data_IF_657144073260
#
_entry.id   IF_657144073260
#
_cell.length_a   1.000
_cell.length_b   1.000
_cell.length_c   1.000
_cell.angle_alpha   90.00
_cell.angle_beta   90.00
_cell.angle_gamma   90.00
#
_symmetry.space_group_name_H-M   'P 1'
#
loop_
_entity.id
_entity.type
_entity.pdbx_description
1 polymer ?
#
# COMPACT_ATOMS: atom_id res chain seq x y z
N UNK A 1 -22.57 1.48 2.10
CA UNK A 1 -21.35 0.91 2.04
C UNK A 1 -20.86 1.19 0.43
N UNK A 2 -19.70 1.37 0.49
CA UNK A 2 -18.63 1.48 -0.52
C UNK A 2 -18.63 0.42 -1.44
N UNK A 3 -18.32 1.07 -2.99
CA UNK A 3 -18.76 0.04 -3.73
C UNK A 3 -17.22 0.05 -4.40
N UNK A 4 -16.98 -1.48 -4.45
CA UNK A 4 -15.57 -1.83 -5.16
C UNK A 4 -14.81 -0.78 -6.39
N UNK A 5 -15.84 -0.94 -7.30
CA UNK A 5 -15.56 0.36 -8.67
C UNK A 5 -15.47 1.72 -7.59
N UNK A 6 -15.81 2.05 -6.71
CA UNK A 6 -15.18 3.55 -6.23
C UNK A 6 -14.26 3.35 -5.63
N UNK A 7 -13.74 2.35 -4.83
CA UNK A 7 -12.37 1.95 -4.60
C UNK A 7 -11.37 1.90 -5.14
N UNK A 8 -11.47 1.82 -6.63
CA UNK A 8 -10.46 1.35 -7.76
C UNK A 8 -10.06 2.61 -8.00
N UNK A 9 -11.12 3.66 -8.69
CA UNK A 9 -11.26 5.07 -8.70
C UNK A 9 -10.60 5.99 -8.12
N UNK A 10 -10.25 5.36 -6.58
CA UNK A 10 -10.14 6.22 -5.75
C UNK A 10 -8.49 5.88 -5.96
N UNK A 11 -8.22 4.62 -5.92
CA UNK A 11 -6.73 4.38 -6.32
C UNK A 11 -6.19 4.73 -7.29
N UNK A 12 -6.41 4.96 -8.52
CA UNK A 12 -6.25 5.29 -10.00
C UNK A 12 -5.96 7.00 -9.45
N UNK A 13 -6.85 7.70 -8.85
CA UNK A 13 -6.57 8.92 -8.61
C UNK A 13 -5.60 9.67 -7.72
N UNK A 14 -5.42 8.71 -7.04
CA UNK A 14 -4.33 8.89 -5.75
C UNK A 14 -3.47 8.42 -6.41
N UNK A 15 -2.88 7.32 -6.96
CA UNK A 15 -1.57 6.96 -8.05
C UNK A 15 -1.12 7.99 -9.07
N UNK A 16 -2.23 8.79 -9.73
CA UNK A 16 -2.18 9.83 -10.52
C UNK A 16 -1.62 10.90 -9.79
N UNK A 17 -2.34 11.57 -8.81
CA UNK A 17 -1.50 12.67 -7.82
C UNK A 17 -0.35 12.40 -7.28
N UNK A 18 0.37 11.50 -6.77
CA UNK A 18 1.28 10.63 -6.23
C UNK A 18 2.06 10.88 -7.32
N UNK A 19 1.74 10.20 -8.66
CA UNK A 19 2.84 10.18 -9.75
C UNK A 19 3.07 12.18 -10.26
N UNK A 20 2.56 12.84 -9.92
CA UNK A 20 2.47 14.37 -10.59
C UNK A 20 3.33 14.80 -9.41
N UNK A 21 3.14 14.82 -8.04
CA UNK A 21 4.14 15.24 -7.05
C UNK A 21 5.74 14.57 -7.35
N UNK A 22 5.18 13.38 -7.44
CA UNK A 22 6.96 12.70 -7.68
C UNK A 22 7.66 13.12 -8.84
N UNK A 23 7.09 13.50 -10.01
CA UNK A 23 7.60 14.77 -11.33
C UNK A 23 8.37 15.75 -10.48
N UNK A 24 7.31 16.68 -9.83
CA UNK A 24 7.59 17.87 -9.67
C UNK A 24 8.59 17.82 -8.16
N UNK A 25 9.02 16.70 -7.35
CA UNK A 25 9.96 16.45 -6.33
C UNK A 25 11.02 16.09 -7.34
N UNK A 26 11.20 15.43 -8.48
CA UNK A 26 12.48 14.65 -9.27
C UNK A 26 12.70 16.15 -9.68
N UNK A 27 12.27 16.86 -10.75
CA UNK A 27 12.92 18.39 -10.76
C UNK A 27 13.72 19.36 -9.89
N UNK A 28 13.28 19.82 -9.08
CA UNK A 28 13.45 20.01 -7.71
C UNK A 28 14.73 18.86 -7.09
N UNK A 29 15.04 17.91 -7.36
CA UNK A 29 15.91 17.52 -6.22
C UNK A 29 17.73 17.45 -8.11
N UNK A 30 17.27 17.75 -9.22
CA UNK A 30 18.03 18.00 -9.75
C UNK A 30 18.47 19.35 -10.21
N UNK A 31 17.39 20.27 -9.51
CA UNK A 31 17.80 21.92 -9.45
C UNK A 31 18.89 22.18 -8.31
N UNK A 32 18.39 21.33 -6.90
CA UNK A 32 19.58 21.67 -5.71
C UNK A 32 19.77 20.43 -5.23
N UNK A 33 20.72 19.97 -5.41
CA UNK A 33 21.90 19.03 -5.02
C UNK A 33 21.89 19.24 -4.16
N UNK A 34 21.61 20.07 -2.80
CA UNK A 34 21.78 19.96 -1.29
C UNK A 34 21.38 19.26 -0.35
N UNK A 35 22.39 18.63 0.29
CA UNK A 35 22.04 17.78 1.04
C UNK A 35 20.84 17.93 2.39
N UNK A 36 19.82 17.75 2.04
CA UNK A 36 18.43 17.85 3.59
C UNK A 36 16.54 17.67 2.76
N UNK A 37 16.73 17.48 1.54
CA UNK A 37 15.82 17.24 0.38
C UNK A 37 14.87 18.31 1.40
N UNK A 38 13.52 18.59 1.10
CA UNK A 38 12.52 19.15 1.87
C UNK A 38 13.31 20.51 2.47
N UNK A 39 13.70 20.26 3.56
CA UNK A 39 14.02 21.04 4.50
C UNK A 39 15.69 22.48 3.54
N UNK A 40 16.29 21.49 2.56
CA UNK A 40 17.21 22.11 1.59
C UNK A 40 16.42 23.07 0.74
N UNK A 41 15.26 22.47 0.42
CA UNK A 41 14.29 22.81 -0.81
C UNK A 41 13.56 24.67 -0.20
N UNK A 42 13.24 24.60 0.86
CA UNK A 42 12.18 25.38 1.87
C UNK A 42 13.48 26.45 2.31
N UNK A 43 14.41 26.25 2.57
CA UNK A 43 15.64 26.69 3.14
C UNK A 43 16.11 28.13 2.02
N UNK A 44 16.49 27.44 0.70
CA UNK A 44 17.05 27.46 -0.41
C UNK A 44 15.74 29.03 -1.05
N UNK A 45 14.42 28.48 -1.20
CA UNK A 45 12.97 29.54 -1.71
C UNK A 45 12.64 30.32 -0.77
N UNK A 46 12.83 30.05 0.44
CA UNK A 46 11.92 30.89 1.45
C UNK A 46 12.81 31.35 2.85
N UNK A 47 13.95 31.06 2.83
CA UNK A 47 14.90 31.51 3.75
C UNK A 47 15.24 30.62 5.03
N UNK A 48 15.48 30.64 6.31
CA UNK A 48 16.07 30.16 7.35
C UNK A 48 14.88 29.49 8.04
N UNK A 49 13.70 30.48 8.73
CA UNK A 49 12.68 30.56 9.28
C UNK A 49 11.98 29.22 8.55
N UNK A 50 11.35 29.25 7.38
CA UNK A 50 10.18 28.29 7.10
C UNK A 50 10.59 27.07 7.28
N UNK A 51 12.61 26.93 6.78
CA UNK A 51 13.03 25.69 6.64
C UNK A 51 13.17 25.01 8.05
N UNK A 52 13.92 26.01 9.40
CA UNK A 52 13.40 25.40 10.66
C UNK A 52 11.65 25.02 11.10
N UNK A 53 10.79 25.53 10.67
CA UNK A 53 9.31 24.96 11.25
C UNK A 53 9.37 24.32 10.22
N UNK A 54 9.62 23.99 9.16
CA UNK A 54 9.11 22.45 7.86
C UNK A 54 10.20 20.83 9.05
N UNK A 55 11.63 21.57 9.00
CA UNK A 55 12.25 20.60 10.01
C UNK A 55 11.98 20.62 11.62
N UNK A 56 11.15 21.13 12.27
CA UNK A 56 10.76 21.55 13.40
C UNK A 56 9.04 20.47 13.34
N UNK A 57 8.37 20.37 12.56
CA UNK A 57 7.60 20.03 12.49
C UNK A 57 7.68 18.41 11.90
N UNK A 58 8.51 18.07 11.05
CA UNK A 58 8.82 16.47 10.75
C UNK A 58 9.38 16.30 11.87
N UNK A 59 10.09 16.54 12.79
CA UNK A 59 10.95 16.10 13.78
C UNK A 59 9.92 15.76 14.98
N UNK A 60 8.82 16.10 15.41
CA UNK A 60 8.21 16.56 16.37
C UNK A 60 7.32 15.66 16.20
N UNK A 61 6.30 15.89 14.89
CA UNK A 61 5.05 15.15 14.81
C UNK A 61 4.91 14.35 13.55
N UNK A 62 5.85 14.87 12.86
CA UNK A 62 5.45 13.87 11.33
C UNK A 62 6.05 12.43 11.48
N UNK A 63 7.36 12.46 11.87
CA UNK A 63 8.04 11.42 12.12
C UNK A 63 8.08 10.52 13.09
N UNK A 64 7.18 11.23 14.53
CA UNK A 64 7.21 10.27 15.35
C UNK A 64 5.64 8.91 15.61
N UNK A 65 5.06 9.98 14.84
CA UNK A 65 3.46 9.30 14.28
C UNK A 65 3.75 8.48 13.41
N UNK A 66 4.59 9.15 12.11
CA UNK A 66 4.67 7.08 11.45
C UNK A 66 5.25 6.10 12.25
N UNK A 67 6.27 6.21 12.97
CA UNK A 67 6.57 5.66 13.65
C UNK A 67 5.45 4.78 14.56
N UNK A 68 4.56 5.35 15.11
CA UNK A 68 3.28 4.92 16.07
C UNK A 68 2.59 4.03 14.85
N UNK A 69 2.21 4.61 13.79
CA UNK A 69 0.79 4.12 13.03
C UNK A 69 1.79 2.98 12.66
N UNK A 70 3.04 2.24 12.45
CA UNK A 70 3.89 1.38 11.85
C UNK A 70 3.91 0.30 13.40
N UNK A 71 4.22 0.54 14.17
CA UNK A 71 4.06 0.01 15.40
C UNK A 71 2.63 -0.70 15.99
N UNK A 72 1.36 0.12 16.00
CA UNK A 72 -0.01 -0.17 15.96
C UNK A 72 0.09 -1.17 14.84
N UNK A 73 -0.02 -1.02 13.64
CA UNK A 73 -0.31 -1.65 12.79
C UNK A 73 0.17 -3.21 12.84
N UNK A 74 1.70 -3.25 13.49
CA UNK A 74 2.05 -4.56 13.63
C UNK A 74 1.63 -5.17 14.33
N UNK A 75 1.70 -4.58 15.54
CA UNK A 75 0.54 -5.19 16.96
C UNK A 75 -0.41 -5.84 16.52
N UNK A 76 -1.31 -5.10 15.78
CA UNK A 76 -2.46 -5.75 15.31
C UNK A 76 -2.21 -6.52 14.18
N UNK A 77 -1.37 -6.75 13.50
CA UNK A 77 -1.12 -8.05 12.82
C UNK A 77 -0.73 -9.53 13.63
N UNK A 78 -0.04 -8.88 14.45
CA UNK A 78 0.40 -10.20 15.22
C UNK A 78 -0.73 -10.44 16.01
N UNK A 79 -1.17 -9.65 16.83
CA UNK A 79 -2.43 -10.21 17.94
C UNK A 79 -3.56 -10.94 17.14
N UNK A 80 -3.75 -10.94 15.87
CA UNK A 80 -5.07 -11.44 14.58
C UNK A 80 -4.86 -12.92 14.75
N UNK A 81 -4.14 -13.59 15.00
CA UNK A 81 -4.26 -14.83 15.12
C UNK A 81 -4.18 -15.76 16.33
N UNK A 82 -3.77 -14.97 17.83
CA UNK A 82 -4.10 -15.30 18.84
C UNK A 82 -5.53 -15.13 19.02
N UNK A 83 -5.81 -14.29 18.77
CA UNK A 83 -7.80 -13.64 19.15
C UNK A 83 -8.61 -13.91 17.59
N UNK A 84 -8.86 -15.06 17.27
CA UNK A 84 -9.51 -14.85 16.15
C UNK A 84 -10.86 -14.85 16.17
N UNK A 85 -11.54 -14.85 17.14
CA UNK A 85 -12.76 -14.97 17.29
C UNK A 85 -13.52 -13.80 18.56
N UNK A 86 -12.52 -13.25 18.87
CA UNK A 86 -12.69 -12.35 20.34
C UNK A 86 -11.71 -11.19 20.10
N UNK A 87 -12.33 -10.01 20.61
CA UNK A 87 -11.11 -8.58 20.52
C UNK A 87 -10.12 -8.57 22.13
N UNK A 88 -8.79 -8.51 21.41
CA UNK A 88 -7.78 -8.56 22.44
C UNK A 88 -8.15 -7.60 23.63
N UNK A 89 -7.67 -7.99 24.84
CA UNK A 89 -7.86 -7.15 25.65
C UNK A 89 -7.25 -6.08 25.79
N UNK A 90 -7.97 -4.67 26.37
CA UNK A 90 -7.57 -2.98 26.45
C UNK A 90 -6.24 -3.42 26.81
N UNK A 91 -5.09 -2.41 25.62
CA UNK A 91 -3.83 -1.99 26.44
C UNK A 91 -3.02 -3.42 25.46
N UNK A 92 -3.29 -4.51 25.41
CA UNK A 92 -2.31 -5.51 24.90
C UNK A 92 -1.94 -5.24 23.09
N UNK A 93 -2.50 -4.32 22.66
CA UNK A 93 -2.34 -4.04 21.18
C UNK A 93 -0.73 -2.63 21.46
N UNK A 94 -1.16 -1.85 22.45
CA UNK A 94 -0.29 -0.40 22.80
C UNK A 94 0.90 -1.22 23.42
N UNK A 95 0.96 -1.75 24.68
CA UNK A 95 2.29 -2.40 24.96
C UNK A 95 2.79 -3.49 24.23
N UNK A 96 2.31 -4.03 23.21
CA UNK A 96 3.13 -4.42 22.09
C UNK A 96 3.74 -3.81 21.09
N UNK A 97 3.04 -2.99 20.90
CA UNK A 97 3.36 -1.45 19.66
C UNK A 97 4.60 -1.12 20.57
N UNK A 98 4.25 -0.30 21.57
CA UNK A 98 5.56 0.31 22.54
C UNK A 98 7.00 -0.46 22.54
N UNK A 99 6.57 -1.79 23.51
CA UNK A 99 7.67 -2.97 22.67
C UNK A 99 8.66 -3.24 21.70
N UNK A 100 7.82 -3.06 20.69
CA UNK A 100 8.11 -3.06 19.08
C UNK A 100 9.38 -1.41 19.05
N UNK A 101 8.86 -0.44 19.50
CA UNK A 101 9.33 1.08 19.37
C UNK A 101 10.81 0.09 20.28
N UNK A 102 10.57 0.44 21.38
CA UNK A 102 11.89 0.19 22.25
C UNK A 102 12.60 -0.74 21.92
N UNK A 103 12.87 -1.80 21.41
CA UNK A 103 13.44 -2.71 20.45
C UNK A 103 13.79 -2.38 19.73
N UNK A 104 13.49 -1.78 19.18
CA UNK A 104 13.76 -0.83 17.45
C UNK A 104 14.91 0.13 18.05
N UNK A 105 14.34 0.80 19.09
CA UNK A 105 15.20 2.25 19.43
C UNK A 105 16.45 1.78 20.18
N UNK A 106 16.43 0.34 20.58
CA UNK A 106 17.34 -0.40 21.69
C UNK A 106 18.45 -0.63 20.47
N UNK A 107 18.27 -1.22 19.63
CA UNK A 107 18.60 -1.86 18.30
C UNK A 107 19.09 -0.42 17.44
N UNK A 108 18.98 0.47 17.19
CA UNK A 108 19.10 1.70 17.08
C UNK A 108 20.60 2.35 17.44
N UNK A 109 20.28 2.57 18.73
CA UNK A 109 21.76 2.92 20.03
C UNK A 109 22.53 2.25 19.94
N UNK A 110 22.27 0.67 19.86
CA UNK A 110 23.32 -0.22 19.87
C UNK A 110 24.54 -0.22 18.47
N UNK A 111 23.46 -0.24 17.48
CA UNK A 111 24.10 -0.51 16.19
C UNK A 111 23.12 -0.08 14.58
N UNK A 112 23.68 1.08 14.35
CA UNK A 112 23.00 1.30 12.92
C UNK A 112 23.50 0.43 11.90
N UNK A 113 24.42 -0.22 11.77
CA UNK A 113 24.82 -1.18 10.80
C UNK A 113 23.44 -2.42 11.00
N UNK A 114 23.45 -2.99 12.12
CA UNK A 114 22.27 -3.63 12.48
C UNK A 114 21.03 -3.19 12.09
N UNK A 115 20.27 -2.41 12.50
CA UNK A 115 19.34 -1.50 11.57
C UNK A 115 18.92 -0.92 10.33
N UNK A 116 20.21 -1.12 9.62
CA UNK A 116 20.42 -0.99 7.86
C UNK A 116 20.08 -2.31 7.58
N UNK A 117 20.62 -3.14 7.60
CA UNK A 117 20.42 -4.98 7.72
C UNK A 117 18.94 -5.42 7.43
N UNK A 118 18.25 -5.05 9.12
CA UNK A 118 17.02 -5.71 9.12
C UNK A 118 16.03 -4.44 8.58
N UNK A 119 16.31 -3.35 7.97
CA UNK A 119 15.70 -2.37 7.44
C UNK A 119 15.14 -2.85 5.62
N UNK A 120 16.26 -3.68 5.26
CA UNK A 120 16.80 -3.67 3.46
C UNK A 120 16.00 -4.97 4.29
N UNK A 121 16.05 -6.19 4.89
CA UNK A 121 15.75 -7.39 4.62
C UNK A 121 14.09 -7.24 4.86
N UNK A 122 13.72 -6.55 5.07
CA UNK A 122 12.49 -5.85 5.80
C UNK A 122 11.39 -5.69 4.53
N UNK A 123 12.66 -4.97 3.82
CA UNK A 123 11.79 -4.04 2.04
C UNK A 123 11.92 -5.35 1.61
N UNK A 124 13.05 -6.51 1.17
CA UNK A 124 13.04 -7.66 0.31
C UNK A 124 11.61 -8.35 0.72
N UNK A 125 11.37 -8.70 1.74
CA UNK A 125 10.53 -9.59 2.26
C UNK A 125 8.96 -8.81 1.94
N UNK A 126 8.74 -7.26 2.03
CA UNK A 126 7.40 -6.27 1.50
C UNK A 126 6.86 -6.84 0.10
N UNK A 127 8.63 -6.97 -0.76
CA UNK A 127 8.22 -6.64 -2.28
C UNK A 127 7.95 -8.45 -2.74
N UNK A 128 8.53 -9.18 -2.01
CA UNK A 128 8.37 -10.52 -2.40
C UNK A 128 6.95 -10.98 -1.87
N UNK A 129 6.33 -10.52 -0.56
CA UNK A 129 5.14 -10.53 -0.37
C UNK A 129 4.13 -9.96 -1.08
N UNK A 130 4.33 -8.58 -1.81
CA UNK A 130 3.25 -8.52 -2.79
C UNK A 130 3.39 -9.18 -4.11
N UNK A 131 4.85 -9.49 -4.49
CA UNK A 131 5.06 -10.36 -6.00
C UNK A 131 4.27 -11.55 -5.59
N UNK A 132 4.04 -12.36 -4.58
CA UNK A 132 3.32 -13.91 -4.19
C UNK A 132 1.88 -13.60 -4.46
N UNK A 133 1.11 -12.20 -3.99
CA UNK A 133 -0.07 -12.11 -4.07
C UNK A 133 -0.41 -11.43 -5.49
N UNK A 134 0.44 -10.71 -5.97
CA UNK A 134 -0.23 -10.46 -7.28
C UNK A 134 -0.54 -11.88 -8.06
N UNK A 135 0.66 -12.79 -8.12
CA UNK A 135 0.69 -14.12 -9.33
C UNK A 135 -0.21 -14.80 -8.46
N UNK A 136 -0.54 -15.16 -6.95
CA UNK A 136 -2.16 -16.28 -7.06
C UNK A 136 -3.16 -14.96 -7.81
N UNK A 137 -3.19 -14.10 -7.54
CA UNK A 137 -4.46 -13.39 -7.97
C UNK A 137 -4.31 -13.44 -9.36
N UNK A 138 -3.52 -13.36 -10.30
CA UNK A 138 -3.17 -13.25 -11.29
C UNK A 138 -3.70 -14.72 -12.34
N UNK A 139 -2.80 -15.82 -11.65
CA UNK A 139 -2.96 -17.39 -12.02
C UNK A 139 -4.82 -17.94 -11.90
N UNK A 140 -5.21 -17.70 -10.38
CA UNK A 140 -6.57 -17.31 -9.98
C UNK A 140 -7.57 -16.77 -11.11
N UNK A 141 -7.32 -16.05 -11.77
CA UNK A 141 -8.05 -14.62 -12.46
C UNK A 141 -7.83 -15.14 -13.78
N UNK A 142 -6.90 -15.81 -14.53
CA UNK A 142 -6.73 -16.58 -15.66
C UNK A 142 -7.67 -18.33 -15.87
N UNK A 143 -7.38 -19.35 -14.38
CA UNK A 143 -8.36 -19.85 -14.40
C UNK A 143 -9.63 -20.16 -14.30
N UNK A 144 -10.26 -18.65 -13.77
CA UNK A 144 -11.60 -18.73 -13.70
C UNK A 144 -12.03 -18.34 -14.79
N UNK A 145 -11.37 -17.53 -15.75
CA UNK A 145 -11.65 -16.74 -16.86
C UNK A 145 -11.80 -18.30 -18.30
N UNK A 146 -11.09 -19.06 -18.07
CA UNK A 146 -10.56 -20.15 -19.08
C UNK A 146 -12.22 -21.29 -18.25
N UNK A 147 -12.48 -21.68 -17.29
CA UNK A 147 -13.57 -21.98 -16.66
C UNK A 147 -15.01 -21.40 -17.60
N UNK A 148 -15.34 -19.85 -17.17
CA UNK A 148 -15.86 -19.47 -17.89
C UNK A 148 -15.95 -19.63 -19.10
N UNK A 149 -15.28 -19.33 -20.09
CA UNK A 149 -15.21 -19.39 -21.42
C UNK A 149 -15.34 -21.41 -21.74
N UNK A 150 -14.90 -22.22 -21.49
CA UNK A 150 -15.58 -23.36 -21.50
C UNK A 150 -16.63 -23.54 -21.73
N UNK A 151 -17.30 -22.96 -20.71
CA UNK A 151 -18.63 -22.71 -19.76
C UNK A 151 -19.86 -22.25 -21.32
N UNK A 152 -18.93 -21.34 -21.89
CA UNK A 152 -19.88 -20.65 -22.84
C UNK A 152 -19.89 -21.49 -24.28
N UNK A 153 -18.89 -22.15 -24.46
CA UNK A 153 -17.88 -23.06 -26.19
C UNK A 153 -19.14 -24.51 -25.81
N UNK A 154 -20.10 -24.84 -24.97
CA UNK A 154 -20.81 -25.79 -25.00
C UNK A 154 -21.29 -25.43 -25.92
N UNK A 155 -22.21 -26.71 -26.83
CA UNK A 155 -22.62 -27.35 -28.39
C UNK A 155 -24.28 -26.75 -27.64
N UNK A 156 -24.50 -26.80 -26.50
CA UNK A 156 -25.68 -26.89 -25.95
C UNK A 156 -26.39 -25.24 -26.30
N UNK A 157 -25.31 -24.50 -26.68
CA UNK A 157 -25.57 -22.93 -26.72
C UNK A 157 -25.43 -22.51 -27.97
N UNK A 158 -24.92 -23.03 -29.46
CA UNK A 158 -25.18 -22.73 -30.54
C UNK A 158 -26.29 -23.20 -30.90
N UNK A 159 -27.08 -23.23 -30.45
CA UNK A 159 -28.70 -23.66 -30.29
C UNK A 159 -29.36 -22.33 -30.74
N UNK A 160 -28.78 -21.02 -31.94
CA UNK A 160 -29.65 -19.73 -31.77
C UNK A 160 -30.94 -20.18 -32.42
N UNK A 161 -31.84 -20.58 -32.03
CA UNK A 161 -33.51 -20.36 -32.59
C UNK A 161 -32.92 -19.21 -34.37
N UNK A 162 -33.43 -20.31 -35.16
CA UNK A 162 -33.39 -19.26 -36.83
C UNK A 162 -34.19 -18.64 -36.55
N UNK A 163 -34.28 -17.12 -36.52
CA UNK A 163 -34.97 -16.76 -36.59
C UNK A 163 -35.33 -16.37 -37.88
N UNK A 164 -35.23 -16.54 -38.96
CA UNK A 164 -35.84 -16.88 -39.79
C UNK A 164 -37.06 -17.78 -40.57
N UNK A 165 -37.79 -17.84 -39.32
CA UNK A 165 -39.02 -18.05 -39.19
C UNK A 165 -40.04 -17.20 -38.75
N UNK A 166 -39.49 -16.13 -38.28
CA UNK A 166 -40.84 -14.90 -38.51
C UNK A 166 -40.77 -14.33 -39.07
N UNK A 167 -40.35 -14.59 -40.17
CA UNK A 167 -40.90 -13.72 -41.36
C UNK A 167 -41.95 -14.24 -41.93
N UNK A 168 -42.33 -15.68 -41.49
CA UNK A 168 -43.59 -16.39 -42.64
C UNK A 168 -44.90 -16.13 -42.16
N UNK A 169 -45.16 -15.02 -40.97
CA UNK A 169 -46.57 -14.81 -40.36
C UNK A 169 -47.20 -16.18 -39.94
N UNK A 170 -46.78 -16.86 -39.42
CA UNK A 170 -47.52 -18.27 -38.57
C UNK A 170 -47.47 -18.29 -37.20
N UNK A 171 -47.73 -17.25 -36.87
CA UNK A 171 -48.11 -17.28 -35.36
C UNK A 171 -49.09 -16.42 -35.05
#
# INVERSE_FOLDING_TARGET
AGSVGASIIIWILCGFWCGLGGYIYVELGVLITKSGADYAYLMEAFGPLIGFIRLWIESIVIRPVAVTVKALTFALYVVRPFYPDCEPPDGTVELLAVSMIMVLCGINCYSMTAVKRLQDWFTIAKVLALLTEVHNTGIHSTMFSKETFERWDLPQLRSTPDYSLIKDGRI
#
